data_IF_769761707565
#
_entry.id   IF_769761707565
#
_cell.length_a   1.000
_cell.length_b   1.000
_cell.length_c   1.000
_cell.angle_alpha   90.00
_cell.angle_beta   90.00
_cell.angle_gamma   90.00
#
_symmetry.space_group_name_H-M   'P 1'
#
loop_
_entity.id
_entity.type
_entity.pdbx_description
1 polymer ?
#
# COMPACT_ATOMS: atom_id res chain seq x y z
N UNK A 1 2.89 40.47 -0.70
CA UNK A 1 2.35 39.68 0.34
C UNK A 1 1.71 38.74 -0.45
N UNK A 2 2.05 37.24 -0.72
CA UNK A 2 1.47 36.34 -1.14
C UNK A 2 2.35 35.42 -1.23
N UNK A 3 2.50 34.10 -0.15
CA UNK A 3 2.34 32.67 0.17
C UNK A 3 2.18 32.04 0.89
N UNK A 4 1.24 31.61 1.67
CA UNK A 4 0.41 31.01 2.77
C UNK A 4 0.11 29.79 2.28
N UNK A 5 0.05 29.12 1.58
CA UNK A 5 -0.49 28.21 0.62
C UNK A 5 -0.23 26.80 0.98
N UNK A 6 0.35 26.55 1.69
CA UNK A 6 1.45 25.26 2.22
C UNK A 6 1.80 24.85 3.74
N UNK A 7 0.29 25.63 4.59
CA UNK A 7 0.50 25.52 5.98
C UNK A 7 -0.45 24.10 6.29
N UNK A 8 -1.23 23.53 5.64
CA UNK A 8 -2.25 22.84 5.64
C UNK A 8 -1.72 21.05 5.52
N UNK A 9 -1.98 20.28 6.41
CA UNK A 9 -1.59 18.96 6.32
C UNK A 9 -0.29 17.98 6.99
N UNK A 10 1.03 18.78 6.43
CA UNK A 10 2.28 18.04 6.38
C UNK A 10 2.98 18.53 7.55
N UNK A 11 3.00 18.48 9.33
CA UNK A 11 4.00 19.05 10.14
C UNK A 11 4.62 18.05 10.51
N UNK A 12 5.91 18.19 10.26
CA UNK A 12 6.95 17.21 10.60
C UNK A 12 7.74 17.70 11.89
N UNK A 13 7.13 18.72 12.97
CA UNK A 13 7.40 18.78 13.96
C UNK A 13 7.71 17.70 15.11
N UNK A 14 6.52 16.94 15.16
CA UNK A 14 6.46 15.55 15.84
C UNK A 14 7.69 14.50 15.63
N UNK A 15 8.59 14.81 14.74
CA UNK A 15 9.82 13.86 14.82
C UNK A 15 11.11 14.23 14.40
N UNK A 16 11.21 15.53 13.77
CA UNK A 16 12.25 16.46 13.58
C UNK A 16 12.33 18.13 14.01
N UNK A 17 13.33 18.13 14.36
CA UNK A 17 13.81 19.93 14.60
C UNK A 17 13.42 20.59 13.44
N UNK A 18 14.76 19.94 12.70
CA UNK A 18 15.13 20.42 11.73
C UNK A 18 13.88 20.33 10.27
N UNK A 19 13.20 19.45 10.34
CA UNK A 19 11.79 19.82 9.12
C UNK A 19 10.81 20.58 9.81
N UNK A 20 10.58 20.80 11.03
CA UNK A 20 9.76 21.29 11.93
C UNK A 20 9.70 23.10 11.60
N UNK A 21 10.64 23.70 10.87
CA UNK A 21 10.72 24.79 10.50
C UNK A 21 10.16 25.33 9.27
N UNK A 22 9.45 24.22 8.32
CA UNK A 22 8.44 24.02 7.58
C UNK A 22 9.53 24.08 6.04
N UNK A 23 8.51 24.08 5.28
CA UNK A 23 9.19 24.04 4.12
C UNK A 23 10.04 24.95 3.03
N UNK A 24 11.43 25.45 3.61
CA UNK A 24 11.83 26.32 2.70
C UNK A 24 12.60 26.09 1.17
N UNK A 25 12.51 25.26 1.23
CA UNK A 25 12.60 24.45 -0.16
C UNK A 25 12.51 22.89 -0.74
N UNK A 26 12.48 22.47 -1.43
CA UNK A 26 12.30 21.49 -2.24
C UNK A 26 13.08 20.01 -1.81
N UNK A 27 14.09 20.22 -1.53
CA UNK A 27 14.81 19.29 -0.37
C UNK A 27 14.14 19.10 1.06
N UNK A 28 13.43 20.06 1.65
CA UNK A 28 12.54 19.71 2.76
C UNK A 28 11.51 18.46 2.32
N UNK A 29 10.84 18.24 1.36
CA UNK A 29 10.35 17.14 1.04
C UNK A 29 11.13 15.87 1.37
N UNK A 30 11.95 15.81 0.59
CA UNK A 30 12.54 14.93 0.67
C UNK A 30 13.04 14.18 1.65
N UNK A 31 13.56 15.09 2.77
CA UNK A 31 14.07 14.97 4.01
C UNK A 31 12.59 14.87 4.94
N UNK A 32 11.62 15.02 4.60
CA UNK A 32 10.67 14.52 5.66
C UNK A 32 10.03 13.38 5.29
N UNK A 33 10.54 12.63 3.82
CA UNK A 33 10.21 10.94 3.58
C UNK A 33 11.05 10.24 4.64
N UNK A 34 12.81 10.98 3.92
CA UNK A 34 13.74 9.93 4.37
C UNK A 34 13.86 9.93 5.80
N UNK A 35 13.99 10.74 6.80
CA UNK A 35 13.59 11.05 8.25
C UNK A 35 12.20 10.15 8.98
N UNK A 36 11.67 10.34 8.26
CA UNK A 36 10.09 9.49 8.88
C UNK A 36 10.50 8.32 9.69
N UNK A 37 11.21 7.35 9.30
CA UNK A 37 11.85 6.01 9.88
C UNK A 37 13.10 5.78 10.55
N UNK A 38 13.24 6.89 11.08
CA UNK A 38 15.07 7.28 11.56
C UNK A 38 14.77 7.48 12.64
N UNK A 39 14.31 6.45 13.30
CA UNK A 39 13.87 6.63 14.96
C UNK A 39 14.80 7.33 15.88
N UNK A 40 16.17 6.57 15.52
CA UNK A 40 17.86 7.27 15.88
C UNK A 40 17.87 8.66 16.00
N UNK A 41 17.27 8.95 14.78
CA UNK A 41 17.41 10.24 14.10
C UNK A 41 16.44 11.71 15.26
N UNK A 42 15.42 11.32 15.95
CA UNK A 42 14.64 11.73 16.21
C UNK A 42 14.74 11.90 17.79
N UNK A 43 15.40 11.03 18.95
CA UNK A 43 15.30 10.72 20.02
C UNK A 43 16.52 9.74 20.33
N UNK A 44 17.51 10.13 21.34
CA UNK A 44 18.50 9.65 22.25
C UNK A 44 18.16 8.68 23.27
N UNK A 45 16.14 8.41 23.41
CA UNK A 45 15.74 7.44 24.32
C UNK A 45 15.55 6.27 23.93
N UNK A 46 16.27 5.40 24.17
CA UNK A 46 16.31 3.58 23.85
C UNK A 46 14.71 3.01 24.27
N UNK A 47 14.04 3.68 25.13
CA UNK A 47 12.55 3.55 25.18
C UNK A 47 12.29 3.57 24.57
N UNK A 48 12.07 5.52 24.44
CA UNK A 48 10.91 5.93 23.66
C UNK A 48 11.46 4.99 21.27
N UNK A 49 12.53 5.03 21.26
CA UNK A 49 12.96 3.89 20.42
C UNK A 49 11.84 2.80 20.07
N UNK A 50 11.81 1.62 21.23
CA UNK A 50 11.98 0.81 21.13
C UNK A 50 10.45 0.63 20.90
N UNK A 51 9.29 1.82 21.95
CA UNK A 51 7.79 1.72 21.66
C UNK A 51 7.68 1.64 20.53
N UNK A 52 8.54 3.15 19.27
CA UNK A 52 8.06 3.78 18.26
C UNK A 52 8.54 1.89 17.35
N UNK A 53 9.49 1.15 17.67
CA UNK A 53 9.75 0.27 16.23
C UNK A 53 8.83 -1.12 16.74
N UNK A 54 8.59 -1.43 18.28
CA UNK A 54 7.50 -2.25 18.56
C UNK A 54 6.24 -1.91 17.93
N UNK A 55 5.22 -0.64 17.52
CA UNK A 55 4.28 -0.34 16.80
C UNK A 55 4.73 -0.12 15.91
N UNK A 56 5.36 0.37 15.18
CA UNK A 56 5.62 -0.23 13.76
C UNK A 56 5.27 -1.26 12.89
N UNK A 57 6.14 -2.33 13.88
CA UNK A 57 5.83 -4.07 13.41
C UNK A 57 4.60 -3.90 13.44
N UNK A 58 3.39 -4.17 14.38
CA UNK A 58 2.29 -3.97 14.40
C UNK A 58 1.21 -3.22 13.01
N UNK A 59 2.14 -2.24 12.76
CA UNK A 59 1.62 -1.62 11.89
C UNK A 59 1.80 -2.63 10.25
N UNK A 60 3.15 -2.98 10.43
CA UNK A 60 3.30 -3.97 9.31
C UNK A 60 2.81 -4.97 9.23
N UNK A 61 2.80 -5.54 10.27
CA UNK A 61 1.82 -6.57 10.43
C UNK A 61 0.11 -6.53 9.92
N UNK A 62 -0.32 -5.81 10.40
CA UNK A 62 -1.63 -5.38 9.87
C UNK A 62 -1.83 -5.09 7.96
N UNK A 63 -1.10 -4.28 8.04
CA UNK A 63 -0.94 -4.06 6.33
C UNK A 63 -0.70 -5.82 5.56
N UNK A 64 -0.04 -6.63 6.12
CA UNK A 64 -0.01 -7.81 5.79
C UNK A 64 -0.89 -8.84 6.11
N UNK A 65 -1.62 -8.63 7.16
CA UNK A 65 -3.22 -9.44 6.68
C UNK A 65 -3.82 -8.69 6.26
N UNK A 66 -4.09 -7.41 6.24
CA UNK A 66 -4.60 -7.26 4.81
C UNK A 66 -4.64 -7.07 3.53
N UNK A 67 -3.52 -7.35 2.85
CA UNK A 67 -2.89 -8.09 1.80
C UNK A 67 -3.48 -9.09 1.73
N UNK A 68 -3.53 -10.51 2.47
CA UNK A 68 -3.50 -11.73 2.43
C UNK A 68 -5.06 -11.74 2.63
N UNK A 69 -5.74 -11.24 3.40
CA UNK A 69 -7.04 -10.98 3.14
C UNK A 69 -7.85 -10.42 2.09
N UNK A 70 -7.28 -9.46 1.61
CA UNK A 70 -7.33 -9.09 0.05
C UNK A 70 -7.03 -10.22 -1.31
N UNK A 71 -5.82 -11.19 -1.16
CA UNK A 71 -5.63 -12.22 -1.42
C UNK A 71 -7.19 -13.29 -1.44
N UNK A 72 -7.14 -13.55 -0.64
CA UNK A 72 -8.51 -14.48 -0.15
C UNK A 72 -9.75 -14.25 -0.77
N UNK A 73 -10.00 -12.69 -0.51
CA UNK A 73 -11.06 -12.18 -1.28
C UNK A 73 -11.27 -12.21 -2.74
N UNK A 74 -9.88 -12.06 -3.07
CA UNK A 74 -10.10 -11.80 -4.66
C UNK A 74 -10.22 -13.40 -5.56
N UNK A 75 -9.61 -14.29 -4.32
CA UNK A 75 -9.10 -15.67 -4.44
C UNK A 75 -11.25 -16.11 -4.81
N UNK A 76 -11.76 -16.00 -3.82
CA UNK A 76 -13.10 -16.29 -3.36
C UNK A 76 -14.48 -15.67 -4.01
N UNK A 77 -13.93 -14.26 -4.82
CA UNK A 77 -15.04 -13.55 -5.63
C UNK A 77 -14.72 -13.71 -6.88
N UNK A 78 -13.54 -13.57 -7.89
CA UNK A 78 -13.00 -12.66 -9.13
C UNK A 78 -12.71 -14.37 -9.63
N UNK A 79 -12.28 -15.46 -8.87
CA UNK A 79 -11.47 -16.16 -9.72
C UNK A 79 -12.08 -17.47 -10.54
N UNK A 80 -10.95 -17.64 -11.26
CA UNK A 80 -11.68 -19.45 -12.29
C UNK A 80 -10.97 -20.56 -10.76
N UNK A 81 -11.06 -20.50 -9.50
CA UNK A 81 -10.24 -21.29 -8.60
C UNK A 81 -11.15 -22.69 -8.51
N UNK A 82 -11.93 -23.01 -8.37
CA UNK A 82 -13.21 -24.26 -9.27
C UNK A 82 -13.22 -24.60 -10.18
N UNK A 83 -12.62 -24.55 -11.38
CA UNK A 83 -12.61 -24.60 -12.48
C UNK A 83 -11.24 -25.17 -12.73
N UNK A 84 -10.13 -24.00 -12.16
CA UNK A 84 -8.67 -24.66 -12.32
C UNK A 84 -8.45 -26.03 -11.19
N UNK A 85 -9.18 -26.28 -9.89
CA UNK A 85 -8.80 -27.31 -9.27
C UNK A 85 -9.10 -28.24 -10.00
N UNK A 86 -10.45 -28.31 -10.76
CA UNK A 86 -10.86 -29.80 -11.57
C UNK A 86 -9.77 -29.96 -12.88
N UNK A 87 -9.33 -28.73 -13.22
CA UNK A 87 -8.18 -29.19 -14.51
C UNK A 87 -7.17 -28.39 -14.31
N UNK A 88 -6.38 -28.57 -13.38
CA UNK A 88 -4.99 -27.86 -13.42
C UNK A 88 -4.36 -27.62 -14.10
N UNK A 89 -3.98 -28.36 -15.35
CA UNK A 89 -3.58 -29.12 -16.77
C UNK A 89 -3.35 -28.10 -17.64
N UNK A 90 -5.02 -27.71 -17.99
CA UNK A 90 -5.44 -27.16 -18.85
C UNK A 90 -5.65 -25.82 -19.26
N UNK A 91 -6.54 -25.74 -17.41
CA UNK A 91 -6.73 -24.24 -17.10
C UNK A 91 -5.80 -23.64 -16.60
N UNK A 92 -5.74 -22.30 -16.47
CA UNK A 92 -4.76 -21.51 -16.29
C UNK A 92 -5.34 -20.44 -15.03
N UNK A 93 -4.94 -20.38 -14.09
CA UNK A 93 -5.12 -19.75 -12.44
C UNK A 93 -4.97 -18.26 -12.79
N UNK A 94 -6.57 -17.32 -12.64
CA UNK A 94 -6.87 -16.25 -13.20
C UNK A 94 -7.66 -15.45 -12.01
N UNK A 95 -7.36 -14.69 -11.20
CA UNK A 95 -8.42 -14.05 -9.23
C UNK A 95 -8.41 -12.57 -10.04
N UNK A 96 -8.00 -11.85 -10.77
CA UNK A 96 -8.42 -10.53 -11.07
C UNK A 96 -8.47 -9.72 -12.56
N UNK A 97 -9.90 -9.41 -12.61
CA UNK A 97 -10.84 -8.95 -13.44
C UNK A 97 -10.40 -7.46 -13.88
N UNK A 98 -10.56 -7.01 -14.92
CA UNK A 98 -10.07 -5.53 -15.43
C UNK A 98 -11.42 -4.91 -15.88
N UNK A 99 -11.83 -3.83 -15.40
CA UNK A 99 -12.82 -3.25 -15.74
C UNK A 99 -13.02 -2.94 -17.38
N UNK A 100 -14.07 -2.52 -17.79
CA UNK A 100 -13.97 -2.30 -19.64
C UNK A 100 -14.52 -0.82 -19.46
N UNK A 101 -13.17 0.03 -19.54
CA UNK A 101 -13.70 1.13 -19.52
C UNK A 101 -13.35 2.01 -20.91
N UNK A 102 -12.10 1.80 -21.07
CA UNK A 102 -11.45 2.54 -22.34
C UNK A 102 -10.65 1.15 -23.05
N UNK A 103 -10.74 0.17 -23.39
CA UNK A 103 -10.40 -1.36 -24.18
C UNK A 103 -9.06 -1.70 -22.94
N UNK A 104 -9.26 -1.52 -21.86
CA UNK A 104 -8.39 -2.47 -21.18
C UNK A 104 -9.11 -3.42 -21.09
N UNK A 105 -9.94 -3.94 -21.21
CA UNK A 105 -10.51 -5.40 -20.99
C UNK A 105 -9.61 -6.22 -22.03
N UNK A 106 -8.88 -5.66 -22.83
CA UNK A 106 -8.15 -7.00 -23.68
C UNK A 106 -7.10 -7.32 -22.50
N UNK A 107 -6.69 -7.51 -21.40
CA UNK A 107 -5.97 -7.57 -20.34
C UNK A 107 -6.88 -9.20 -19.56
N UNK A 108 -7.99 -9.13 -20.09
CA UNK A 108 -8.83 -10.15 -19.51
C UNK A 108 -8.72 -10.99 -20.28
N UNK A 109 -7.21 -11.56 -20.47
CA UNK A 109 -7.16 -12.75 -21.50
C UNK A 109 -7.98 -14.09 -20.87
N UNK A 110 -8.46 -15.36 -22.23
CA UNK A 110 -9.14 -16.50 -22.02
C UNK A 110 -7.83 -17.29 -20.90
N UNK A 111 -8.34 -17.88 -19.95
CA UNK A 111 -7.89 -18.62 -18.80
C UNK A 111 -8.43 -19.31 -18.87
N UNK A 112 -9.60 -20.03 -19.27
CA UNK A 112 -10.15 -21.22 -19.65
C UNK A 112 -11.63 -21.63 -18.14
N UNK A 113 -12.15 -22.04 -17.66
CA UNK A 113 -13.07 -22.04 -16.81
C UNK A 113 -13.48 -21.25 -16.26
N UNK A 114 -14.37 -20.71 -17.78
CA UNK A 114 -15.30 -19.55 -17.76
C UNK A 114 -15.86 -19.14 -16.00
N UNK A 115 -15.50 -18.14 -14.93
CA UNK A 115 -16.44 -18.04 -14.16
C UNK A 115 -17.78 -17.94 -14.08
N UNK A 116 -19.19 -18.10 -14.22
CA UNK A 116 -20.48 -17.85 -14.68
C UNK A 116 -20.42 -16.15 -14.28
N UNK A 117 -19.94 -15.48 -13.17
CA UNK A 117 -20.47 -14.64 -12.40
C UNK A 117 -20.35 -13.60 -13.34
N UNK A 118 -19.66 -13.26 -14.07
CA UNK A 118 -19.67 -12.30 -15.01
C UNK A 118 -19.78 -11.94 -16.50
N UNK A 119 -20.82 -12.33 -17.03
CA UNK A 119 -21.91 -12.46 -18.09
C UNK A 119 -22.67 -11.01 -17.69
#
# INVERSE_FOLDING_TARGET
MASQRAKYVIKGDHFSRTIAKGPDTATWIWNLYVDAHDFNSHTSDLEEISRKVFSAHFGQLSIIFLWLSGMYFHGARFSNYKAWLSDPTHIEPGAQVVWPIVGQEILNGDVGGVSEEYK
#
